data_IF_792472497020
#
_entry.id   IF_792472497020
#
_cell.length_a   1.000
_cell.length_b   1.000
_cell.length_c   1.000
_cell.angle_alpha   90.00
_cell.angle_beta   90.00
_cell.angle_gamma   90.00
#
_symmetry.space_group_name_H-M   'P 1'
#
loop_
_entity.id
_entity.type
_entity.pdbx_description
1 polymer ?
#
# COMPACT_ATOMS: atom_id res chain seq x y z
N UNK A 1 -0.71 2.90 16.21
CA UNK A 1 -1.90 3.42 15.29
C UNK A 1 -1.97 2.55 14.36
N UNK A 2 -1.04 1.52 14.79
CA UNK A 2 -1.36 0.05 13.63
C UNK A 2 -1.86 -1.57 13.67
N UNK A 3 -1.96 -1.23 15.49
CA UNK A 3 -2.80 -2.48 15.76
C UNK A 3 -3.83 -2.83 15.37
N UNK A 4 -4.91 -2.25 14.89
CA UNK A 4 -6.25 -2.85 14.40
C UNK A 4 -6.04 -3.46 12.70
N UNK A 5 -5.13 -2.82 11.77
CA UNK A 5 -4.61 -3.01 10.50
C UNK A 5 -4.51 -4.38 10.39
N UNK A 6 -4.86 -5.04 8.96
CA UNK A 6 -4.51 -6.71 8.72
C UNK A 6 -3.01 -6.69 8.26
N UNK A 7 -2.65 -8.18 8.57
CA UNK A 7 -0.76 -8.20 8.07
C UNK A 7 -1.08 -9.03 6.86
N UNK A 8 -0.08 -8.30 5.88
CA UNK A 8 -0.26 -9.20 4.65
C UNK A 8 0.33 -10.46 4.91
N UNK A 9 1.53 -10.40 6.26
CA UNK A 9 2.50 -11.37 6.22
C UNK A 9 2.05 -12.67 6.97
N UNK A 10 2.93 -13.15 7.58
CA UNK A 10 2.43 -14.74 8.31
C UNK A 10 2.64 -14.14 10.17
N UNK A 11 2.07 -14.71 10.62
CA UNK A 11 2.18 -13.83 11.92
C UNK A 11 3.05 -14.39 13.13
N UNK A 12 4.40 -14.66 12.83
CA UNK A 12 5.23 -15.11 13.17
C UNK A 12 7.12 -13.88 12.83
N UNK A 13 6.39 -13.02 12.06
CA UNK A 13 7.28 -12.16 12.41
C UNK A 13 6.98 -10.88 13.22
N UNK A 14 7.51 -10.98 14.74
CA UNK A 14 6.53 -10.28 15.54
C UNK A 14 8.01 -9.52 15.95
N UNK A 15 8.76 -9.04 15.41
CA UNK A 15 9.88 -8.04 15.80
C UNK A 15 11.18 -8.77 16.26
N UNK A 16 11.14 -10.24 16.68
CA UNK A 16 12.23 -10.50 17.32
C UNK A 16 13.79 -10.32 17.43
N UNK A 17 14.45 -10.33 16.08
CA UNK A 17 15.77 -10.28 15.61
C UNK A 17 16.21 -8.72 15.80
N UNK A 18 14.75 -7.47 15.22
CA UNK A 18 15.15 -6.17 16.12
C UNK A 18 15.45 -6.19 17.85
N UNK A 19 14.72 -6.46 18.26
CA UNK A 19 14.63 -6.55 19.52
C UNK A 19 15.97 -7.33 19.98
N UNK A 20 16.29 -8.35 19.53
CA UNK A 20 17.71 -8.98 19.99
C UNK A 20 19.04 -8.09 19.86
N UNK A 21 18.67 -6.82 18.14
CA UNK A 21 20.18 -6.30 17.71
C UNK A 21 19.82 -5.16 19.07
N UNK A 22 18.64 -4.82 19.23
CA UNK A 22 18.91 -3.75 20.04
C UNK A 22 18.78 -4.15 21.65
N UNK A 23 18.81 -5.01 21.94
CA UNK A 23 19.42 -5.65 23.41
C UNK A 23 21.17 -5.74 23.46
N UNK A 24 21.71 -5.84 22.50
CA UNK A 24 22.99 -6.05 22.61
C UNK A 24 23.42 -4.43 21.82
N UNK A 25 22.89 -3.41 21.91
CA UNK A 25 23.12 -1.46 21.97
C UNK A 25 23.08 -1.21 20.51
N UNK A 26 21.93 -1.73 19.73
CA UNK A 26 21.81 -1.55 18.23
C UNK A 26 21.14 -0.43 18.37
N UNK A 27 21.57 0.67 17.40
CA UNK A 27 20.85 1.88 16.93
C UNK A 27 19.90 1.71 16.36
N UNK A 28 18.11 1.77 17.21
CA UNK A 28 17.11 2.38 16.66
C UNK A 28 17.29 3.72 15.50
N UNK A 29 16.33 3.46 14.45
CA UNK A 29 16.67 3.78 13.35
C UNK A 29 15.67 3.66 12.39
N UNK A 30 15.34 4.93 11.52
CA UNK A 30 14.17 4.90 10.76
C UNK A 30 13.14 5.28 10.86
N UNK A 31 11.42 4.90 10.34
CA UNK A 31 10.15 5.85 11.03
C UNK A 31 9.32 4.68 11.73
N UNK A 32 9.77 4.93 12.32
CA UNK A 32 8.93 3.32 14.12
C UNK A 32 7.29 3.72 14.15
N UNK A 33 6.56 5.30 13.23
CA UNK A 33 5.28 4.74 13.20
C UNK A 33 4.69 5.22 11.55
N UNK A 34 5.64 4.51 10.75
CA UNK A 34 5.05 4.26 9.25
C UNK A 34 5.84 2.68 9.08
N UNK A 35 4.55 2.40 8.09
CA UNK A 35 5.04 1.15 7.35
C UNK A 35 4.35 1.05 5.86
N UNK A 36 5.01 0.29 5.09
CA UNK A 36 4.59 -0.36 3.94
C UNK A 36 3.18 -0.98 3.91
N UNK A 37 2.18 -0.03 3.42
CA UNK A 37 0.48 -0.15 3.72
C UNK A 37 -0.03 -0.49 2.21
N UNK A 38 -0.95 -1.45 2.01
CA UNK A 38 -1.89 -1.24 0.83
C UNK A 38 -3.32 -1.01 0.85
N UNK A 39 -4.24 -0.87 -0.05
CA UNK A 39 -5.46 -1.21 0.25
C UNK A 39 -5.55 -2.75 -0.16
N UNK A 40 -6.20 -3.49 0.84
CA UNK A 40 -5.97 -4.77 1.18
C UNK A 40 -7.73 -5.01 1.52
N UNK A 41 -8.27 -6.13 0.48
CA UNK A 41 -9.67 -6.40 0.75
C UNK A 41 -10.33 -6.83 2.10
N UNK A 42 -11.65 -6.18 2.49
CA UNK A 42 -11.77 -6.23 3.77
C UNK A 42 -11.95 -7.84 4.17
N UNK A 43 -12.61 -8.62 3.61
CA UNK A 43 -12.79 -10.33 3.25
C UNK A 43 -11.25 -11.02 3.89
N UNK A 44 -10.31 -10.48 3.98
CA UNK A 44 -8.84 -10.95 4.00
C UNK A 44 -8.72 -11.12 5.44
N UNK A 45 -8.38 -12.33 5.71
CA UNK A 45 -7.87 -12.46 7.17
C UNK A 45 -7.20 -12.36 7.82
N UNK A 46 -7.15 -11.72 9.16
CA UNK A 46 -5.89 -11.53 10.03
C UNK A 46 -4.66 -10.95 9.31
N UNK A 47 -4.20 -12.11 9.17
CA UNK A 47 -2.67 -12.66 8.56
C UNK A 47 -2.84 -13.00 7.12
N UNK A 48 -1.71 -12.86 6.03
CA UNK A 48 -1.72 -13.57 5.03
C UNK A 48 -1.88 -14.99 4.94
N UNK A 49 -2.76 -15.20 3.52
CA UNK A 49 -3.16 -16.64 3.27
C UNK A 49 -2.21 -16.78 2.02
N UNK A 50 -1.47 -18.27 2.65
CA UNK A 50 -0.36 -18.78 1.76
C UNK A 50 -1.09 -19.14 0.46
N UNK A 51 -2.80 -19.69 0.11
CA UNK A 51 -3.10 -20.23 -0.88
C UNK A 51 -3.48 -19.17 -1.70
N UNK A 52 -3.65 -17.75 -1.25
CA UNK A 52 -4.60 -16.30 -1.99
C UNK A 52 -3.16 -15.89 -2.37
N UNK A 53 -2.35 -15.81 -1.39
CA UNK A 53 -1.10 -14.88 -0.98
C UNK A 53 -1.42 -13.37 -1.32
N UNK A 54 -0.88 -12.88 -2.22
CA UNK A 54 -1.11 -11.45 -2.79
C UNK A 54 -2.50 -10.94 -2.94
N UNK A 55 -3.41 -11.66 -4.23
CA UNK A 55 -4.13 -11.69 -4.62
C UNK A 55 -5.74 -10.86 -3.45
N UNK A 56 -5.54 -10.57 -2.07
CA UNK A 56 -6.09 -9.32 -1.78
C UNK A 56 -6.06 -7.89 -1.75
N UNK A 57 -4.64 -7.85 -2.17
CA UNK A 57 -4.66 -6.52 -2.61
C UNK A 57 -5.54 -5.67 -3.60
N UNK A 58 -5.32 -4.41 -3.92
CA UNK A 58 -6.83 -3.34 -4.74
C UNK A 58 -6.15 -2.98 -5.59
N UNK A 59 -5.18 -2.64 -6.47
CA UNK A 59 -4.42 -2.00 -7.14
C UNK A 59 -4.31 -1.33 -8.11
N UNK A 60 -6.06 -1.48 -8.85
CA UNK A 60 -6.52 -0.58 -10.05
C UNK A 60 -7.29 0.82 -9.58
N UNK A 61 -7.27 1.29 -8.42
CA UNK A 61 -7.88 2.26 -7.66
C UNK A 61 -7.91 3.31 -9.41
N UNK A 62 -6.79 3.68 -9.64
CA UNK A 62 -6.45 4.68 -11.24
C UNK A 62 -7.48 5.10 -11.66
N UNK A 63 -8.12 3.74 -12.57
CA UNK A 63 -9.38 3.86 -12.71
C UNK A 63 -10.52 3.90 -12.69
N UNK A 64 -10.77 3.93 -11.08
CA UNK A 64 -11.66 4.37 -10.47
C UNK A 64 -12.25 5.54 -9.44
N UNK A 65 -13.13 5.27 -8.47
CA UNK A 65 -13.32 6.23 -7.33
C UNK A 65 -12.54 5.55 -5.79
N UNK A 66 -12.17 6.05 -4.86
CA UNK A 66 -12.23 5.49 -3.93
C UNK A 66 -12.98 6.80 -2.98
N UNK A 67 -13.88 5.82 -2.22
CA UNK A 67 -14.65 6.75 -1.87
C UNK A 67 -15.35 6.14 0.37
N UNK A 68 -15.08 7.05 1.16
CA UNK A 68 -15.64 6.55 2.35
C UNK A 68 -16.67 5.74 2.76
N UNK A 69 -17.58 5.73 4.06
CA UNK A 69 -18.47 4.87 4.19
C UNK A 69 -19.86 6.00 3.83
N UNK A 70 -18.98 7.24 4.02
CA UNK A 70 -20.25 8.66 3.55
C UNK A 70 -20.05 8.88 2.65
N UNK A 71 -19.89 7.96 1.45
CA UNK A 71 -19.74 8.29 -0.37
C UNK A 71 -19.20 9.31 -0.82
N UNK A 72 -17.59 9.51 0.46
CA UNK A 72 -16.66 10.95 0.01
C UNK A 72 -15.66 10.24 -0.36
N UNK A 73 -15.13 10.82 -1.77
CA UNK A 73 -14.12 11.14 -2.18
C UNK A 73 -12.79 11.97 -1.59
N UNK A 74 -11.84 11.25 -0.51
CA UNK A 74 -11.07 11.53 0.28
C UNK A 74 -8.93 11.56 -0.54
N UNK A 75 -9.15 10.90 -1.76
CA UNK A 75 -7.61 11.23 -2.35
C UNK A 75 -7.79 10.94 -3.60
N UNK A 76 -6.49 11.48 -4.31
CA UNK A 76 -6.57 11.65 -5.80
C UNK A 76 -5.91 9.98 -6.32
N UNK A 77 -6.92 9.47 -6.65
CA UNK A 77 -6.44 8.07 -7.00
C UNK A 77 -5.47 8.45 -8.52
N UNK A 78 -5.85 9.11 -9.57
CA UNK A 78 -4.96 8.96 -10.55
C UNK A 78 -3.49 10.39 -10.13
N UNK A 79 -3.03 10.48 -8.79
CA UNK A 79 -2.11 11.29 -9.09
C UNK A 79 -0.42 10.83 -9.72
N UNK A 80 -0.28 9.36 -9.78
CA UNK A 80 0.80 9.18 -10.37
C UNK A 80 0.33 7.72 -10.73
N UNK A 81 1.31 6.89 -11.06
CA UNK A 81 1.32 5.72 -11.42
C UNK A 81 1.08 4.59 -9.88
N UNK A 82 0.58 3.53 -10.15
CA UNK A 82 0.22 2.49 -8.61
C UNK A 82 1.15 2.39 -7.93
N UNK A 83 2.51 2.34 -8.62
CA UNK A 83 3.86 2.20 -7.98
C UNK A 83 4.34 2.68 -7.23
N UNK A 84 4.45 4.24 -7.25
CA UNK A 84 4.44 5.26 -6.66
C UNK A 84 3.28 5.99 -5.48
N UNK A 85 1.92 5.62 -5.26
CA UNK A 85 0.69 5.55 -4.74
C UNK A 85 0.04 4.84 -3.68
N UNK A 86 0.27 3.53 -4.03
CA UNK A 86 -0.28 2.42 -3.00
C UNK A 86 -0.01 2.42 -1.74
N UNK A 87 1.27 2.54 -1.33
CA UNK A 87 1.51 2.94 0.19
C UNK A 87 0.91 3.80 0.82
N UNK A 88 0.90 5.25 0.59
CA UNK A 88 0.20 6.39 0.51
C UNK A 88 -1.35 6.04 0.88
N UNK A 89 -1.62 5.57 -0.26
CA UNK A 89 -3.09 5.03 0.11
C UNK A 89 -3.73 4.20 0.94
N UNK A 90 -2.65 2.70 0.93
CA UNK A 90 -3.10 2.24 2.06
C UNK A 90 -3.22 2.71 3.10
N UNK A 91 -2.41 3.94 3.82
CA UNK A 91 -2.25 5.01 4.79
C UNK A 91 -3.31 5.38 5.03
N UNK A 92 -4.25 6.09 3.90
CA UNK A 92 -4.76 7.43 4.09
C UNK A 92 -6.27 6.29 4.46
N UNK A 93 -6.41 5.17 4.19
CA UNK A 93 -7.69 3.80 4.69
C UNK A 93 -7.82 4.16 5.92
N UNK A 94 -6.64 4.11 6.87
CA UNK A 94 -6.89 3.74 8.10
C UNK A 94 -7.42 5.29 8.85
N UNK A 95 -7.60 6.46 8.23
CA UNK A 95 -7.85 8.04 8.49
C UNK A 95 -9.21 7.77 8.31
N UNK A 96 -9.73 7.18 7.55
CA UNK A 96 -11.15 7.19 7.07
C UNK A 96 -12.22 6.97 8.08
N UNK A 97 -13.68 6.67 8.26
CA UNK A 97 -14.46 6.31 9.07
C UNK A 97 -14.26 4.62 9.17
N UNK A 98 -14.08 3.64 10.49
CA UNK A 98 -14.06 2.66 10.67
C UNK A 98 -12.71 1.96 10.31
N UNK A 99 -11.72 2.74 9.46
CA UNK A 99 -10.67 2.37 8.54
C UNK A 99 -11.29 1.68 7.20
N UNK A 100 -12.14 2.12 6.75
CA UNK A 100 -12.91 1.41 5.48
C UNK A 100 -13.25 2.18 4.40
N UNK A 101 -13.15 2.08 2.97
CA UNK A 101 -13.08 2.45 2.16
C UNK A 101 -13.44 1.52 0.95
N UNK A 102 -14.09 2.19 -0.24
CA UNK A 102 -14.94 1.24 -1.31
C UNK A 102 -14.21 1.81 -2.73
N UNK A 103 -13.78 1.16 -3.57
CA UNK A 103 -12.97 1.09 -5.13
C UNK A 103 -14.47 0.72 -5.53
N UNK A 104 -14.85 1.97 -6.60
CA UNK A 104 -15.88 2.03 -7.04
C UNK A 104 -15.65 2.31 -8.77
N UNK A 105 -16.24 1.36 -10.15
CA UNK A 105 -15.68 0.98 -10.92
C UNK A 105 -16.93 0.83 -11.85
N UNK A 106 -17.03 1.88 -13.26
CA UNK A 106 -17.43 1.71 -14.28
C UNK A 106 -17.44 0.66 -14.70
N UNK A 107 -18.10 -0.01 -15.81
CA UNK A 107 -18.09 -1.22 -16.21
C UNK A 107 -17.22 -0.98 -17.72
N UNK A 108 -16.79 0.50 -18.41
CA UNK A 108 -16.26 0.73 -19.26
C UNK A 108 -14.56 -0.15 -18.86
N UNK A 109 -14.36 0.44 -17.65
CA UNK A 109 -12.99 0.12 -17.52
C UNK A 109 -12.85 -1.16 -16.94
N UNK A 110 -13.48 -2.33 -16.63
CA UNK A 110 -13.69 -3.60 -16.10
C UNK A 110 -12.55 -4.44 -17.00
N UNK A 111 -12.33 -4.16 -17.90
CA UNK A 111 -11.08 -4.66 -18.64
C UNK A 111 -9.61 -4.34 -18.45
N UNK A 112 -9.46 -3.70 -17.28
CA UNK A 112 -8.24 -2.99 -16.80
C UNK A 112 -7.95 -3.23 -15.22
N UNK A 113 -9.10 -3.94 -14.61
CA UNK A 113 -8.72 -4.41 -13.58
C UNK A 113 -7.75 -5.83 -13.52
N UNK A 114 -7.35 -5.90 -12.56
CA UNK A 114 -6.21 -6.63 -12.42
C UNK A 114 -6.79 -8.04 -11.49
N UNK A 115 -6.29 -9.07 -11.97
CA UNK A 115 -6.76 -10.28 -11.76
C UNK A 115 -7.32 -10.42 -10.21
N UNK A 116 -6.19 -9.89 -9.07
CA UNK A 116 -6.98 -9.54 -7.89
C UNK A 116 -8.49 -9.02 -7.60
N UNK A 117 -8.75 -8.60 -8.36
CA UNK A 117 -10.27 -8.10 -8.24
C UNK A 117 -10.94 -9.19 -8.70
N UNK A 118 -11.08 -10.07 -8.80
CA UNK A 118 -11.49 -11.71 -9.56
C UNK A 118 -12.05 -12.82 -8.62
N UNK A 119 -10.75 -12.88 -7.75
CA UNK A 119 -10.53 -13.96 -6.78
C UNK A 119 -12.16 -14.36 -5.98
N UNK A 120 -12.98 -15.41 -5.68
CA UNK A 120 -13.71 -15.33 -4.90
C UNK A 120 -14.23 -15.26 -3.54
N UNK A 121 -12.97 -14.80 -2.98
CA UNK A 121 -13.10 -14.27 -1.40
C UNK A 121 -13.04 -12.74 -1.86
N UNK A 122 -12.93 -12.59 -2.60
CA UNK A 122 -13.48 -10.70 -2.72
C UNK A 122 -14.70 -10.04 -2.44
N UNK A 123 -14.30 -8.91 -1.59
CA UNK A 123 -15.68 -8.20 -1.31
C UNK A 123 -16.71 -7.66 -2.38
N UNK A 124 -16.35 -8.02 -3.84
CA UNK A 124 -17.14 -7.72 -4.86
C UNK A 124 -18.37 -7.81 -4.80
N UNK A 125 -19.15 -6.69 -5.22
CA UNK A 125 -20.38 -6.00 -5.32
C UNK A 125 -20.79 -5.46 -6.91
N UNK A 126 -21.90 -6.53 -7.13
CA UNK A 126 -22.12 -5.76 -8.98
C UNK A 126 -23.34 -5.41 -8.83
N UNK A 127 -24.12 -4.55 -9.53
CA UNK A 127 -25.39 -3.77 -9.26
C UNK A 127 -25.43 -2.76 -10.86
N UNK A 128 -26.32 -2.22 -10.80
CA UNK A 128 -26.96 -2.01 -12.31
C UNK A 128 -26.93 -0.44 -12.19
N UNK A 129 -27.84 0.28 -10.63
CA UNK A 129 -27.60 1.25 -10.63
C UNK A 129 -26.60 1.59 -9.15
N UNK A 130 -25.89 3.43 -9.21
CA UNK A 130 -25.13 3.39 -8.24
C UNK A 130 -26.18 3.12 -6.66
N UNK A 131 -27.32 3.67 -6.61
CA UNK A 131 -28.00 3.45 -5.00
C UNK A 131 -27.98 2.12 -4.88
N UNK A 132 -27.81 0.97 -5.51
CA UNK A 132 -28.24 -0.60 -5.01
C UNK A 132 -26.67 -1.17 -4.68
N UNK A 133 -25.36 -0.05 -5.52
CA UNK A 133 -24.16 -0.66 -5.08
C UNK A 133 -23.96 0.03 -3.45
N UNK A 134 -23.99 1.24 -3.63
CA UNK A 134 -24.29 1.98 -1.89
C UNK A 134 -24.89 1.19 -1.41
N UNK A 135 -26.35 0.77 -1.36
CA UNK A 135 -27.17 0.59 -0.59
C UNK A 135 -26.25 -1.09 0.27
N UNK A 136 -25.74 -2.06 -0.91
CA UNK A 136 -25.41 -3.35 -0.62
C UNK A 136 -23.87 -3.48 -0.59
N UNK A 137 -23.35 -2.29 -0.45
CA UNK A 137 -21.75 -2.31 0.41
C UNK A 137 -22.16 -1.69 1.47
N UNK A 138 -22.98 -0.81 2.25
CA UNK A 138 -22.77 -0.03 3.15
C UNK A 138 -22.42 1.24 3.03
N UNK A 139 -22.19 1.41 1.84
CA UNK A 139 -22.32 3.21 1.96
C UNK A 139 -23.12 4.26 1.79
N UNK A 140 -22.99 5.19 2.26
CA UNK A 140 -24.75 6.39 2.71
C UNK A 140 -24.70 6.69 0.61
N UNK A 141 -26.05 6.09 0.25
CA UNK A 141 -26.64 6.21 -0.90
C UNK A 141 -26.37 7.62 -1.30
N UNK A 142 -26.72 8.66 -1.15
CA UNK A 142 -26.95 10.28 -1.02
C UNK A 142 -25.24 10.62 -1.69
N UNK A 143 -25.18 10.24 -0.65
CA UNK A 143 -22.71 10.52 -0.60
C UNK A 143 -22.56 9.55 -1.76
N UNK A 144 -22.66 8.92 -2.13
CA UNK A 144 -22.05 8.26 -3.41
C UNK A 144 -22.85 8.52 -4.91
N UNK A 145 -24.50 8.81 -5.05
CA UNK A 145 -24.61 9.32 -5.87
C UNK A 145 -24.11 10.68 -6.62
N UNK A 146 -24.08 11.40 -5.01
CA UNK A 146 -24.11 13.07 -5.65
C UNK A 146 -22.20 13.06 -5.37
N UNK A 147 -21.62 12.33 -4.99
CA UNK A 147 -19.96 12.23 -5.39
C UNK A 147 -19.64 11.84 -6.62
N UNK A 148 -20.34 10.75 -7.40
CA UNK A 148 -20.50 10.21 -8.51
C UNK A 148 -20.99 11.61 -9.64
N UNK A 149 -22.17 12.45 -9.80
CA UNK A 149 -22.84 13.21 -10.01
C UNK A 149 -21.63 14.12 -10.44
N UNK A 150 -21.03 15.03 -9.22
CA UNK A 150 -20.33 15.87 -9.37
C UNK A 150 -19.21 15.80 -9.70
N UNK A 151 -18.57 14.58 -9.53
CA UNK A 151 -17.38 13.69 -10.55
C UNK A 151 -17.53 13.43 -11.44
N UNK A 152 -18.32 13.07 -12.10
CA UNK A 152 -18.67 13.11 -13.58
C UNK A 152 -18.45 15.02 -14.40
N UNK A 153 -19.15 15.27 -13.95
CA UNK A 153 -19.44 16.63 -13.99
C UNK A 153 -17.84 17.37 -14.50
N UNK A 154 -17.14 16.86 -13.42
CA UNK A 154 -16.21 17.71 -13.55
C UNK A 154 -14.93 17.16 -14.28
N UNK A 155 -15.09 16.16 -14.81
CA UNK A 155 -14.17 15.79 -16.07
C UNK A 155 -13.85 16.22 -16.76
N UNK A 156 -12.23 16.60 -17.45
CA UNK A 156 -11.83 17.25 -18.54
C UNK A 156 -12.36 16.34 -20.05
N UNK A 157 -13.21 16.50 -20.22
CA UNK A 157 -13.35 15.40 -21.69
C UNK A 157 -13.03 15.54 -22.46
N UNK A 158 -12.23 16.65 -23.25
CA UNK A 158 -11.22 16.95 -24.08
C UNK A 158 -10.30 16.55 -24.05
N UNK A 159 -9.68 16.01 -23.07
CA UNK A 159 -8.49 14.81 -22.76
C UNK A 159 -8.31 13.50 -23.35
N UNK A 160 -8.09 12.77 -24.33
CA UNK A 160 -8.34 11.31 -24.56
C UNK A 160 -8.09 10.49 -23.21
N UNK A 161 -8.45 9.58 -22.90
CA UNK A 161 -7.88 8.34 -21.79
C UNK A 161 -6.67 7.75 -22.16
N UNK A 162 -6.15 7.53 -21.67
CA UNK A 162 -4.77 6.52 -21.89
C UNK A 162 -4.42 6.00 -20.77
N UNK A 163 -4.45 5.07 -20.63
CA UNK A 163 -4.05 4.00 -18.56
C UNK A 163 -2.53 3.70 -19.36
N UNK A 164 -2.14 3.93 -19.94
CA UNK A 164 -0.65 3.52 -20.18
C UNK A 164 0.42 4.62 -20.13
N UNK A 165 0.22 6.21 -19.63
CA UNK A 165 0.67 7.15 -19.85
C UNK A 165 0.24 7.61 -18.30
N UNK A 166 0.75 9.18 -17.88
CA UNK A 166 -0.16 10.10 -17.52
C UNK A 166 -1.03 11.12 -18.27
N UNK A 167 -2.31 10.55 -18.47
CA UNK A 167 -2.32 11.70 -19.31
C UNK A 167 -3.42 13.08 -19.26
N UNK A 168 -3.07 13.01 -17.88
CA UNK A 168 -3.25 14.64 -17.35
C UNK A 168 -5.18 14.91 -17.55
N UNK A 169 -5.65 13.35 -18.31
CA UNK A 169 -7.29 13.44 -18.32
C UNK A 169 -8.13 13.66 -16.81
N UNK A 170 -7.90 14.64 -15.68
CA UNK A 170 -8.13 14.70 -14.70
C UNK A 170 -9.90 15.76 -14.48
N UNK A 171 -10.15 15.97 -13.09
CA UNK A 171 -11.07 16.73 -13.11
C UNK A 171 -10.75 18.38 -12.44
N UNK A 172 -11.81 18.97 -12.23
CA UNK A 172 -11.17 20.43 -11.95
C UNK A 172 -12.52 20.84 -11.13
N UNK A 173 -12.19 21.85 -9.84
CA UNK A 173 -13.54 22.14 -9.41
C UNK A 173 -14.04 21.65 -7.90
N UNK A 174 -13.59 20.44 -7.97
CA UNK A 174 -13.71 19.48 -6.99
C UNK A 174 -12.68 19.74 -5.21
N UNK A 175 -13.55 19.36 -4.23
CA UNK A 175 -12.45 19.65 -3.26
C UNK A 175 -11.19 18.62 -3.31
N UNK A 176 -11.27 17.34 -3.68
CA UNK A 176 -10.14 16.54 -3.84
C UNK A 176 -10.35 16.31 -6.06
N UNK A 177 -9.66 16.80 -6.56
CA UNK A 177 -9.21 17.03 -8.01
C UNK A 177 -8.84 15.46 -7.99
N UNK A 178 -8.90 15.03 -8.73
CA UNK A 178 -8.32 13.17 -10.11
C UNK A 178 -7.54 14.32 -10.79
N UNK A 179 -5.86 13.54 -11.21
CA UNK A 179 -4.92 14.14 -11.58
C UNK A 179 -5.02 13.24 -13.07
N UNK A 180 -5.29 12.42 -13.32
CA UNK A 180 -4.87 11.30 -14.33
C UNK A 180 -6.47 10.55 -14.40
N UNK A 181 -6.40 9.76 -15.74
CA UNK A 181 -7.49 8.52 -15.68
C UNK A 181 -8.82 8.91 -15.44
N UNK A 182 -9.11 10.09 -15.34
CA UNK A 182 -10.68 10.41 -15.19
C UNK A 182 -11.31 10.25 -16.05
N UNK A 183 -12.29 8.90 -16.24
CA UNK A 183 -13.40 8.20 -16.70
C UNK A 183 -14.89 8.40 -16.25
N UNK A 184 -15.98 8.84 -16.76
CA UNK A 184 -17.09 8.89 -16.39
C UNK A 184 -17.42 7.81 -15.65
N UNK A 185 -17.96 7.80 -14.72
CA UNK A 185 -19.18 6.25 -13.95
C UNK A 185 -20.41 6.78 -14.67
N UNK A 186 -20.79 6.06 -15.36
CA UNK A 186 -22.19 6.15 -16.16
C UNK A 186 -22.73 5.11 -16.87
N UNK A 187 -21.88 3.90 -17.05
CA UNK A 187 -22.24 3.00 -17.91
C UNK A 187 -22.13 1.64 -16.77
N UNK A 188 -23.62 0.94 -16.31
CA UNK A 188 -23.97 -0.27 -15.67
C UNK A 188 -23.32 -1.33 -16.64
N UNK A 189 -22.77 -2.31 -16.15
CA UNK A 189 -23.30 -2.86 -14.27
C UNK A 189 -21.85 -2.39 -14.00
N UNK A 190 -22.05 -1.54 -12.90
CA UNK A 190 -21.07 -0.70 -11.71
C UNK A 190 -20.62 -1.83 -11.05
N UNK A 191 -19.32 -1.70 -10.42
CA UNK A 191 -18.72 -2.84 -9.45
C UNK A 191 -18.01 -1.80 -8.03
N UNK A 192 -18.56 -2.86 -6.99
CA UNK A 192 -17.42 -1.86 -5.50
C UNK A 192 -16.72 -2.90 -5.09
N UNK A 193 -15.79 -3.06 -4.29
CA UNK A 193 -15.08 -3.71 -3.61
C UNK A 193 -14.39 -3.12 -2.26
N UNK A 194 -14.91 -3.57 -1.10
CA UNK A 194 -14.28 -2.98 0.37
C UNK A 194 -13.32 -3.07 0.44
N UNK A 195 -12.22 -1.97 0.72
CA UNK A 195 -10.75 -2.30 1.22
C UNK A 195 -10.56 -1.82 2.68
N UNK A 196 -9.60 -1.95 3.45
CA UNK A 196 -8.92 -1.68 4.68
C UNK A 196 -7.48 -1.70 4.67
N UNK A 197 -7.21 -0.92 5.42
CA UNK A 197 -5.56 -1.36 4.86
C UNK A 197 -4.55 -2.74 5.66
N UNK A 198 -3.88 -3.26 4.78
CA UNK A 198 -3.18 -4.33 5.26
C UNK A 198 -1.24 -3.85 5.04
N UNK A 199 -0.85 -4.50 6.20
CA UNK A 199 0.79 -3.87 6.19
C UNK A 199 1.01 -5.30 5.80
N UNK A 200 2.73 -4.96 5.25
CA UNK A 200 3.15 -5.80 4.51
C UNK A 200 4.99 -5.81 5.37
N UNK A 201 5.50 -4.68 6.01
CA UNK A 201 6.43 -4.25 6.49
C UNK A 201 6.70 -3.03 7.25
N UNK A 202 7.84 -2.95 8.47
CA UNK A 202 7.76 -1.81 8.92
C UNK A 202 9.06 -0.60 8.67
N UNK A 203 8.62 0.31 8.54
CA UNK A 203 9.89 1.66 8.21
C UNK A 203 11.35 2.20 8.92
N UNK A 204 10.91 1.33 10.31
CA UNK A 204 11.61 1.47 11.30
C UNK A 204 12.37 -0.03 11.77
N UNK A 205 13.69 0.19 12.22
CA UNK A 205 14.77 -0.74 12.24
C UNK A 205 15.73 -0.78 13.38
N UNK A 206 17.23 -0.93 12.92
CA UNK A 206 18.18 -0.80 13.02
C UNK A 206 18.98 -0.47 12.05
N UNK A 207 20.34 0.57 12.78
CA UNK A 207 20.89 1.55 11.95
C UNK A 207 21.95 0.44 11.12
N UNK A 208 22.39 0.38 10.09
CA UNK A 208 23.37 -0.21 9.12
C UNK A 208 24.34 0.76 9.24
N UNK A 209 25.72 0.15 8.64
CA UNK A 209 26.90 0.99 8.17
C UNK A 209 27.00 0.25 6.62
N UNK A 210 27.82 1.46 5.54
CA UNK A 210 28.31 0.68 4.47
C UNK A 210 28.44 -0.62 4.15
N UNK A 211 28.88 -1.32 5.38
CA UNK A 211 29.73 -2.50 5.06
C UNK A 211 28.37 -3.58 5.68
N UNK A 212 26.89 -3.12 5.92
CA UNK A 212 25.77 -3.74 6.19
C UNK A 212 26.02 -4.41 8.19
N UNK A 213 27.12 -3.99 8.67
CA UNK A 213 27.20 -4.13 10.05
C UNK A 213 26.25 -3.10 10.46
N UNK A 214 25.75 -3.25 11.87
CA UNK A 214 24.90 -2.79 12.72
C UNK A 214 25.65 -2.03 13.90
N UNK A 215 25.18 -0.82 13.84
CA UNK A 215 26.05 0.00 14.56
C UNK A 215 25.22 0.58 15.85
N UNK A 216 25.74 0.91 16.77
CA UNK A 216 25.55 1.54 18.18
C UNK A 216 25.21 3.46 18.15
N UNK A 217 24.88 3.40 18.82
CA UNK A 217 24.27 5.17 19.12
C UNK A 217 25.52 6.05 19.42
N UNK A 218 26.73 5.46 19.30
CA UNK A 218 28.00 6.30 18.79
C UNK A 218 28.35 5.90 17.68
N UNK A 219 27.67 5.09 16.65
CA UNK A 219 27.92 4.93 15.26
C UNK A 219 29.24 3.73 15.26
N UNK A 220 29.67 3.42 16.22
CA UNK A 220 30.55 2.28 16.62
C UNK A 220 30.19 0.88 15.78
N UNK A 221 30.52 0.19 14.94
CA UNK A 221 29.97 -1.56 14.18
C UNK A 221 29.82 -2.30 15.81
N UNK A 222 29.07 -3.03 15.72
CA UNK A 222 28.47 -4.11 17.19
C UNK A 222 29.35 -5.36 16.16
N UNK A 223 30.45 -6.07 16.74
CA UNK A 223 31.87 -6.55 16.44
C UNK A 223 30.49 -8.10 15.62
N UNK A 224 30.76 -8.64 14.65
CA UNK A 224 30.02 -9.96 14.95
C UNK A 224 28.49 -10.10 13.84
N UNK A 225 27.84 -8.77 14.00
CA UNK A 225 26.76 -8.02 14.16
C UNK A 225 26.15 -7.38 12.82
N UNK A 226 25.95 -8.03 11.65
CA UNK A 226 25.16 -7.32 10.28
C UNK A 226 23.44 -7.71 10.40
N UNK A 227 22.83 -6.66 9.50
CA UNK A 227 21.71 -6.80 9.79
C UNK A 227 21.45 -6.34 7.87
N UNK A 228 20.25 -6.93 7.25
CA UNK A 228 19.54 -6.60 5.88
C UNK A 228 18.08 -6.66 6.28
N UNK A 229 17.44 -6.37 4.69
CA UNK A 229 16.06 -6.49 4.79
C UNK A 229 14.95 -5.66 5.37
N UNK A 230 13.86 -5.89 5.54
CA UNK A 230 13.02 -5.44 6.76
C UNK A 230 13.57 -4.96 8.17
N UNK A 231 14.54 -5.39 8.69
CA UNK A 231 14.91 -5.22 10.15
C UNK A 231 16.02 -4.08 10.03
N UNK A 232 16.22 -3.59 8.69
CA UNK A 232 17.12 -2.53 8.69
C UNK A 232 16.24 -1.13 8.07
N UNK A 233 16.17 -0.09 9.27
CA UNK A 233 15.43 1.21 9.58
C UNK A 233 15.81 2.21 8.28
N UNK A 234 15.14 3.14 8.22
CA UNK A 234 15.95 3.91 7.88
C UNK A 234 16.08 4.49 6.04
N UNK A 235 15.28 3.23 5.51
CA UNK A 235 15.23 3.38 3.56
C UNK A 235 14.36 3.64 2.88
N UNK A 236 13.32 3.51 4.42
CA UNK A 236 11.59 4.65 3.51
C UNK A 236 10.87 5.60 4.40
N UNK A 237 10.38 6.19 4.37
CA UNK A 237 9.79 7.17 4.75
C UNK A 237 8.74 7.94 4.39
N UNK A 238 7.21 7.63 5.09
CA UNK A 238 6.23 7.54 4.76
C UNK A 238 5.41 6.96 2.98
N UNK A 239 6.55 6.77 2.61
CA UNK A 239 5.98 6.35 0.97
C UNK A 239 7.25 4.83 0.55
N UNK A 240 6.91 4.34 -0.35
CA UNK A 240 7.69 3.27 -0.91
C UNK A 240 7.69 3.10 -2.50
N UNK A 241 8.73 2.72 -3.13
CA UNK A 241 8.19 3.21 -4.75
C UNK A 241 7.99 0.90 -4.77
N UNK A 242 7.34 0.28 -5.59
CA UNK A 242 7.19 -0.56 -5.59
C UNK A 242 8.51 -1.36 -6.16
N UNK A 243 8.47 -2.82 -5.38
CA UNK A 243 9.81 -3.63 -5.67
C UNK A 243 11.01 -2.92 -4.90
N UNK A 244 10.70 -1.92 -4.39
CA UNK A 244 12.33 -1.35 -3.68
C UNK A 244 12.89 -2.21 -1.76
N UNK A 245 11.45 -2.92 -1.49
CA UNK A 245 12.30 -3.54 -0.54
C UNK A 245 12.67 -4.80 -1.24
N UNK A 246 12.65 -5.60 -1.85
CA UNK A 246 12.78 -6.87 -2.71
C UNK A 246 14.64 -6.72 -2.91
N UNK A 247 14.32 -5.62 -3.42
CA UNK A 247 15.94 -4.68 -4.03
C UNK A 247 16.71 -4.43 -2.99
N UNK A 248 16.27 -3.77 -1.97
CA UNK A 248 16.93 -3.40 -0.89
C UNK A 248 17.78 -4.49 -0.41
N UNK A 249 16.84 -5.64 -0.02
CA UNK A 249 16.93 -7.03 0.90
C UNK A 249 18.23 -7.70 0.22
N UNK A 250 18.35 -8.11 -1.33
CA UNK A 250 19.29 -8.29 -1.78
C UNK A 250 20.57 -8.07 -2.08
N UNK A 251 20.74 -6.65 -1.99
CA UNK A 251 21.50 -6.23 -2.40
C UNK A 251 22.07 -5.77 -1.13
N UNK A 252 21.50 -5.46 0.58
CA UNK A 252 22.36 -5.37 1.57
C UNK A 252 22.65 -6.74 2.10
N UNK A 253 22.01 -7.85 1.57
CA UNK A 253 21.86 -8.98 2.18
C UNK A 253 22.93 -9.62 1.37
N UNK A 254 23.82 -9.25 0.50
CA UNK A 254 24.74 -9.32 -0.32
C UNK A 254 26.20 -9.11 0.07
N UNK A 255 26.34 -7.71 0.96
CA UNK A 255 27.00 -6.56 1.08
C UNK A 255 26.86 -7.04 2.28
N UNK A 256 26.30 -7.28 3.06
CA UNK A 256 26.29 -8.03 4.65
C UNK A 256 26.86 -8.94 5.15
N UNK A 257 26.47 -10.45 3.93
CA UNK A 257 26.88 -11.47 4.08
C UNK A 257 28.94 -11.68 3.42
N UNK A 258 28.68 -10.92 2.38
CA UNK A 258 30.34 -11.12 1.78
C UNK A 258 31.14 -10.25 2.47
N UNK A 259 30.86 -8.91 3.41
CA UNK A 259 31.41 -8.68 4.86
C UNK A 259 31.57 -9.48 6.10
N UNK A 260 30.61 -10.21 6.33
CA UNK A 260 30.45 -11.17 7.36
C UNK A 260 31.33 -12.07 6.78
N UNK A 261 31.65 -12.69 6.19
CA UNK A 261 32.58 -13.31 5.99
C UNK A 261 34.09 -13.40 6.06
N UNK A 262 34.63 -11.90 5.37
CA UNK A 262 35.53 -11.37 4.98
C UNK A 262 36.05 -11.27 7.18
N UNK A 263 35.87 -10.62 7.47
CA UNK A 263 35.70 -9.99 8.65
C UNK A 263 35.81 -11.49 9.82
N UNK A 264 34.87 -12.41 9.31
CA UNK A 264 35.13 -13.71 9.98
C UNK A 264 36.47 -14.73 9.76
N UNK A 265 37.20 -14.94 8.41
CA UNK A 265 38.47 -14.85 8.18
C UNK A 265 39.74 -14.28 9.44
N UNK A 266 39.72 -12.75 9.13
CA UNK A 266 40.49 -12.18 9.88
C UNK A 266 40.66 -12.48 11.52
N UNK A 267 39.12 -12.94 12.39
CA UNK A 267 39.46 -13.43 13.68
C UNK A 267 39.98 -14.79 13.50
N UNK A 268 39.77 -15.90 12.41
CA UNK A 268 40.57 -17.18 12.51
C UNK A 268 41.82 -16.92 12.28
N UNK A 269 42.36 -15.99 11.44
CA UNK A 269 44.21 -15.50 11.56
C UNK A 269 44.54 -15.11 13.13
N UNK A 270 44.29 -14.26 13.88
CA UNK A 270 44.32 -14.14 15.28
C UNK A 270 44.28 -15.43 16.25
#
# INVERSE_FOLDING_TARGET
>A
GWETVKVRGIPYNTGDAIKMALDVGAQSYGHWSSCHAVAWDMNAPAFGDRTITELFQKHSYPFGLIVNIDGERFLDEGADFRNYTYVTYGRALMTQPQGLAFQVFDNKVKHLLRDEYWIPQATMVEANTLEELAARLDIDVEGLVNTVKEYNAAIQTDIPHNPTVKDGRGTTGLTVNKTNWAETIDTPPYRGWAVTTGISFTFGGVKINTRGQVVTNAQDPIPGLYAAGEMVGGLFYYNYPGGSGLSAGMVFGKLSGTNAAEDAKILQDI
#
